data_IF_983129066000
#
_entry.id   IF_983129066000
#
_cell.length_a   1.000
_cell.length_b   1.000
_cell.length_c   1.000
_cell.angle_alpha   90.00
_cell.angle_beta   90.00
_cell.angle_gamma   90.00
#
_symmetry.space_group_name_H-M   'P 1'
#
loop_
_entity.id
_entity.type
_entity.pdbx_description
1 polymer ?
#
# COMPACT_ATOMS: atom_id res chain seq x y z
N UNK A 1 -9.62 -11.49 -3.27
CA UNK A 1 -7.96 -10.87 -4.08
C UNK A 1 -7.51 -10.23 -2.88
N UNK A 2 -6.50 -10.54 -2.79
CA UNK A 2 -5.62 -9.79 -2.03
C UNK A 2 -5.23 -8.25 -2.95
N UNK A 3 -5.61 -7.24 -2.14
CA UNK A 3 -5.07 -6.17 -2.48
C UNK A 3 -3.41 -6.00 -2.70
N UNK A 4 -3.32 -5.21 -3.94
CA UNK A 4 -1.92 -5.02 -3.70
C UNK A 4 -1.13 -4.54 -2.97
N UNK A 5 -0.01 -4.77 -2.48
CA UNK A 5 0.91 -3.65 -1.86
C UNK A 5 1.41 -2.36 -2.74
N UNK A 6 1.88 -1.16 -1.95
CA UNK A 6 1.97 -0.07 -2.40
C UNK A 6 3.63 -0.59 -2.72
N UNK A 7 3.96 0.10 -3.69
CA UNK A 7 5.48 0.25 -4.56
C UNK A 7 6.36 0.40 -3.11
N UNK A 8 7.75 0.11 -2.74
CA UNK A 8 8.44 0.02 -2.34
C UNK A 8 9.52 1.89 -2.00
N UNK A 9 9.56 2.27 -3.34
CA UNK A 9 9.62 3.57 -3.79
C UNK A 9 8.59 4.57 -2.68
N UNK A 10 7.10 4.22 -2.86
CA UNK A 10 6.20 5.30 -2.11
C UNK A 10 6.49 4.63 -0.34
N UNK A 11 6.07 3.61 -0.49
CA UNK A 11 6.67 3.02 1.13
C UNK A 11 8.10 4.01 2.19
N UNK A 12 8.84 4.18 1.50
CA UNK A 12 9.89 4.85 1.52
C UNK A 12 9.65 6.22 2.24
N UNK A 13 8.67 6.69 0.97
CA UNK A 13 8.24 8.19 1.32
C UNK A 13 7.34 8.71 1.94
N UNK A 14 6.83 7.69 2.43
CA UNK A 14 5.52 7.48 3.46
C UNK A 14 5.80 7.51 4.90
N UNK A 15 7.25 6.52 4.59
CA UNK A 15 8.31 6.53 6.07
C UNK A 15 8.68 7.92 6.68
N UNK A 16 9.40 8.15 5.33
CA UNK A 16 9.95 9.84 5.66
C UNK A 16 8.96 10.70 5.53
N UNK A 17 7.87 10.58 5.29
CA UNK A 17 6.71 12.06 5.65
C UNK A 17 6.27 11.68 7.50
N UNK A 18 6.84 10.62 8.15
CA UNK A 18 6.96 10.47 8.94
C UNK A 18 5.05 9.98 9.31
N UNK A 19 4.58 8.79 8.33
CA UNK A 19 3.64 7.61 8.86
C UNK A 19 3.82 6.73 10.08
N UNK A 20 3.00 7.54 11.02
CA UNK A 20 3.38 5.98 12.19
C UNK A 20 2.31 4.83 11.61
N UNK A 21 2.89 3.48 12.40
CA UNK A 21 2.63 2.35 11.96
C UNK A 21 2.75 1.56 12.79
N UNK A 22 1.73 0.60 13.56
CA UNK A 22 1.59 0.13 14.59
C UNK A 22 1.60 -1.52 14.01
N UNK A 23 2.78 -2.39 14.08
CA UNK A 23 2.67 -3.40 12.99
C UNK A 23 1.84 -4.59 13.70
N UNK A 24 1.38 -5.53 12.62
CA UNK A 24 -0.09 -6.49 12.94
C UNK A 24 0.41 -7.24 12.31
N UNK A 25 -0.04 -8.69 12.11
CA UNK A 25 -0.31 -10.14 11.40
C UNK A 25 -0.98 -10.17 10.22
N UNK A 26 0.03 -10.05 9.19
CA UNK A 26 -0.78 -9.89 7.53
C UNK A 26 0.07 -8.34 6.86
N UNK A 27 0.60 -7.67 7.92
CA UNK A 27 1.54 -6.35 7.33
C UNK A 27 2.56 -7.19 6.81
N UNK A 28 2.73 -6.84 5.29
CA UNK A 28 4.17 -6.71 5.01
C UNK A 28 5.00 -5.71 4.98
N UNK A 29 6.67 -5.70 5.01
CA UNK A 29 8.05 -5.06 4.98
C UNK A 29 8.78 -5.40 4.09
N UNK A 30 9.18 -4.63 4.00
CA UNK A 30 11.25 -5.01 3.06
C UNK A 30 11.72 -4.10 4.64
N UNK A 31 13.23 -4.93 4.01
CA UNK A 31 14.52 -4.15 5.08
C UNK A 31 15.35 -3.36 4.15
N UNK A 32 15.29 -2.24 3.81
CA UNK A 32 16.25 -1.61 3.05
C UNK A 32 18.14 -1.49 3.24
N UNK A 33 18.24 -1.41 2.42
CA UNK A 33 20.16 -1.48 2.57
C UNK A 33 20.54 -2.40 3.28
N UNK A 34 19.78 -3.86 3.22
CA UNK A 34 20.45 -5.05 3.33
C UNK A 34 20.97 -6.07 2.60
N UNK A 35 21.26 -5.94 0.95
CA UNK A 35 21.09 -6.54 0.35
C UNK A 35 19.79 -7.59 -0.43
N UNK A 36 18.46 -6.56 0.62
CA UNK A 36 16.84 -7.54 0.67
C UNK A 36 16.03 -6.87 -0.05
N UNK A 37 16.10 -5.41 -0.42
CA UNK A 37 15.50 -4.81 -1.53
C UNK A 37 14.24 -5.18 -2.32
N UNK A 38 14.68 -6.57 -2.33
CA UNK A 38 13.96 -7.42 -3.21
C UNK A 38 12.77 -8.36 -2.57
N UNK A 39 13.43 -8.24 -1.12
CA UNK A 39 12.91 -9.44 -0.10
C UNK A 39 11.07 -8.83 0.15
N UNK A 40 10.02 -8.65 0.06
CA UNK A 40 8.66 -8.97 0.84
C UNK A 40 8.89 -9.83 1.91
N UNK A 41 8.97 -9.92 3.08
CA UNK A 41 8.29 -10.19 4.24
C UNK A 41 7.19 -10.05 4.96
N UNK A 42 6.55 -10.61 5.48
CA UNK A 42 5.14 -10.79 5.89
C UNK A 42 4.81 -11.29 7.20
N UNK A 43 4.65 -10.19 8.17
CA UNK A 43 4.24 -10.39 9.52
C UNK A 43 3.37 -11.87 10.02
N UNK A 44 3.92 -12.56 10.91
CA UNK A 44 2.78 -13.47 10.63
C UNK A 44 3.44 -14.57 12.02
N UNK A 45 1.94 -14.22 12.72
CA UNK A 45 2.18 -15.52 14.24
C UNK A 45 2.28 -16.75 13.98
N UNK A 46 1.62 -17.28 13.05
CA UNK A 46 2.23 -19.11 12.24
C UNK A 46 2.42 -18.32 10.78
N UNK A 47 3.55 -19.25 10.11
CA UNK A 47 3.29 -19.35 8.91
C UNK A 47 2.39 -20.85 8.28
N UNK A 48 2.25 -20.82 7.13
CA UNK A 48 1.21 -21.80 6.49
C UNK A 48 1.87 -21.69 5.54
N UNK A 49 2.59 -22.75 4.71
CA UNK A 49 3.06 -23.05 3.12
C UNK A 49 1.96 -24.55 2.74
N UNK A 50 2.28 -23.97 1.62
CA UNK A 50 1.57 -25.66 0.32
C UNK A 50 3.07 -25.90 -0.20
N UNK A 51 2.95 -27.19 -0.11
CA UNK A 51 4.19 -27.95 -0.13
C UNK A 51 3.54 -28.82 -1.70
N UNK A 52 3.90 -28.96 -3.17
CA UNK A 52 4.10 -29.93 -4.09
C UNK A 52 4.24 -31.08 -3.63
N UNK A 53 4.00 -32.16 -3.29
CA UNK A 53 4.25 -33.27 -2.98
C UNK A 53 4.01 -34.33 -4.51
N UNK A 54 4.64 -35.11 -4.69
CA UNK A 54 4.26 -36.13 -5.55
C UNK A 54 3.04 -36.75 -5.64
N UNK A 55 2.43 -37.27 -4.19
CA UNK A 55 0.86 -38.30 -4.03
C UNK A 55 -0.38 -36.31 -4.43
N UNK A 56 0.17 -35.30 -4.03
CA UNK A 56 -0.76 -34.08 -3.67
C UNK A 56 -0.14 -33.01 -3.32
N UNK A 57 -0.92 -31.92 -3.03
CA UNK A 57 -0.79 -30.33 -2.07
C UNK A 57 -0.92 -31.01 -0.01
N UNK A 58 0.58 -30.72 0.19
CA UNK A 58 0.36 -30.88 1.67
C UNK A 58 0.63 -29.33 1.63
N UNK A 59 -0.49 -29.43 3.26
CA UNK A 59 -0.37 -27.80 3.91
C UNK A 59 0.26 -27.80 5.15
N UNK A 60 1.75 -27.28 5.53
CA UNK A 60 2.88 -27.31 6.59
C UNK A 60 2.66 -26.23 7.33
N UNK A 61 1.79 -26.34 8.33
CA UNK A 61 2.08 -25.43 9.81
C UNK A 61 3.41 -25.21 10.16
N UNK A 62 4.30 -24.27 9.74
CA UNK A 62 5.17 -24.00 10.19
C UNK A 62 5.20 -23.02 11.63
N UNK A 63 5.05 -23.63 12.57
CA UNK A 63 4.46 -23.34 14.04
C UNK A 63 6.09 -23.51 14.89
N UNK A 64 7.25 -22.08 14.46
CA UNK A 64 8.31 -21.76 14.99
C UNK A 64 9.44 -22.73 15.02
N UNK A 65 10.31 -22.61 14.27
CA UNK A 65 11.63 -22.99 14.61
C UNK A 65 13.09 -22.34 13.79
N UNK A 66 13.76 -22.23 14.86
CA UNK A 66 15.15 -22.06 14.72
C UNK A 66 16.07 -21.15 13.38
N UNK A 67 16.60 -20.23 14.08
CA UNK A 67 17.44 -19.54 12.80
C UNK A 67 16.68 -18.44 12.06
N UNK A 68 15.96 -17.68 12.67
CA UNK A 68 15.58 -16.49 12.07
C UNK A 68 16.95 -14.91 12.67
N UNK A 69 17.15 -14.61 12.03
CA UNK A 69 18.02 -13.31 11.95
C UNK A 69 17.37 -12.91 13.30
N UNK A 70 18.66 -12.99 14.16
CA UNK A 70 18.41 -12.88 15.51
C UNK A 70 17.14 -11.76 16.14
N UNK A 71 16.99 -10.42 15.48
CA UNK A 71 16.11 -9.58 15.72
C UNK A 71 16.46 -8.39 14.25
N UNK A 72 15.87 -7.57 14.21
CA UNK A 72 15.73 -6.22 13.37
C UNK A 72 14.87 -5.40 14.06
N UNK A 73 15.84 -4.42 14.08
CA UNK A 73 14.82 -2.61 14.94
C UNK A 73 13.75 -2.28 13.93
N UNK A 74 12.50 -2.18 14.77
CA UNK A 74 11.47 -1.93 13.77
C UNK A 74 11.36 -0.21 13.06
N UNK A 75 12.55 0.89 13.72
CA UNK A 75 13.06 1.31 12.44
C UNK A 75 13.49 1.70 11.39
N UNK A 76 14.55 0.58 10.96
CA UNK A 76 15.17 -0.31 10.40
C UNK A 76 13.95 -1.13 8.91
N UNK A 77 12.69 -1.45 9.54
CA UNK A 77 11.74 -1.75 8.58
C UNK A 77 10.39 -0.89 7.71
N UNK A 78 10.62 -0.87 6.25
CA UNK A 78 9.89 -0.05 5.58
C UNK A 78 8.85 -1.03 5.05
N UNK A 79 7.32 -0.51 6.04
CA UNK A 79 5.88 -1.37 5.61
C UNK A 79 5.70 -0.95 4.45
N UNK A 80 4.48 -2.23 3.81
CA UNK A 80 4.10 -2.03 2.37
C UNK A 80 2.12 -2.24 2.87
N UNK A 81 2.23 -1.47 3.04
CA UNK A 81 0.53 -1.25 3.59
C UNK A 81 -0.12 -1.44 2.80
N UNK A 82 -1.36 -2.22 2.37
CA UNK A 82 -1.98 -3.24 2.33
C UNK A 82 -3.02 -2.11 1.54
N UNK A 83 -3.93 -1.98 0.51
CA UNK A 83 -4.88 -0.88 -0.07
C UNK A 83 -5.76 -0.49 0.91
N UNK A 84 -6.40 -1.47 1.48
CA UNK A 84 -7.06 -1.21 2.80
C UNK A 84 -7.06 -0.67 3.92
N UNK A 85 -5.60 -0.82 4.29
CA UNK A 85 -4.77 -0.26 5.32
C UNK A 85 -4.97 1.18 4.71
N UNK A 86 -4.52 1.25 4.05
CA UNK A 86 -4.23 2.91 3.07
C UNK A 86 -5.68 3.95 3.38
N UNK A 87 -6.73 2.97 3.05
CA UNK A 87 -7.92 3.34 2.64
C UNK A 87 -8.13 3.79 4.16
N UNK A 88 -8.25 3.16 5.68
CA UNK A 88 -8.69 2.84 6.37
C UNK A 88 -7.69 4.69 7.29
N UNK A 89 -6.43 4.47 7.16
CA UNK A 89 -5.00 5.60 7.00
C UNK A 89 -6.37 7.06 7.16
N UNK A 90 -6.54 6.70 5.67
CA UNK A 90 -7.46 8.19 5.22
C UNK A 90 -8.66 8.50 5.45
N UNK A 91 -9.13 7.46 6.38
CA UNK A 91 -10.35 8.04 6.81
C UNK A 91 -11.68 8.31 6.61
N UNK A 92 -12.31 9.56 6.94
CA UNK A 92 -13.42 9.83 5.91
C UNK A 92 -13.13 10.74 5.09
N UNK A 93 -11.77 11.52 5.21
CA UNK A 93 -11.24 12.39 3.43
C UNK A 93 -11.58 11.35 1.93
N UNK A 94 -11.34 10.45 2.33
CA UNK A 94 -11.62 9.25 1.90
C UNK A 94 -12.80 9.13 1.11
N UNK A 95 -13.78 9.48 -0.49
CA UNK A 95 -14.58 9.71 -0.87
C UNK A 95 -14.82 8.22 -1.82
N UNK A 96 -13.83 8.20 -2.78
CA UNK A 96 -14.15 7.53 -4.04
C UNK A 96 -13.12 6.87 -4.45
N UNK A 97 -12.91 5.55 -5.35
CA UNK A 97 -11.66 4.97 -5.73
C UNK A 97 -12.73 4.60 -7.33
N UNK A 98 -11.83 5.27 -8.57
CA UNK A 98 -11.99 5.36 -9.83
C UNK A 98 -11.42 4.56 -10.18
N UNK A 99 -11.80 3.33 -11.33
CA UNK A 99 -10.79 3.15 -12.25
C UNK A 99 -11.61 3.75 -14.05
N UNK A 100 -10.50 4.06 -14.34
CA UNK A 100 -10.28 4.69 -15.68
C UNK A 100 -9.96 4.27 -16.55
N UNK A 101 -9.96 3.80 -18.02
CA UNK A 101 -9.15 3.61 -19.06
C UNK A 101 -8.76 4.77 -19.54
N UNK A 102 -7.43 4.86 -19.85
CA UNK A 102 -7.22 6.16 -20.48
C UNK A 102 -6.10 5.81 -21.56
N UNK A 103 -6.51 5.61 -22.76
CA UNK A 103 -6.11 5.08 -24.32
C UNK A 103 -6.31 3.44 -24.16
N UNK A 104 -5.01 3.29 -24.04
CA UNK A 104 -4.47 1.71 -24.03
C UNK A 104 -4.25 1.20 -22.36
N UNK A 105 -4.01 2.07 -21.47
CA UNK A 105 -3.72 1.94 -20.34
C UNK A 105 -5.07 2.16 -19.00
N UNK A 106 -5.17 1.20 -18.15
CA UNK A 106 -6.25 1.29 -17.06
C UNK A 106 -5.23 1.91 -16.10
N UNK A 107 -5.93 2.90 -15.35
CA UNK A 107 -5.55 3.97 -14.24
C UNK A 107 -6.13 3.99 -13.13
N UNK A 108 -5.89 4.05 -12.08
CA UNK A 108 -6.84 3.76 -10.41
C UNK A 108 -6.87 5.32 -9.73
N UNK A 109 -7.97 6.08 -10.02
CA UNK A 109 -7.83 7.50 -9.22
C UNK A 109 -8.59 7.22 -7.86
N UNK A 110 -7.78 7.71 -6.52
CA UNK A 110 -8.68 8.27 -5.53
C UNK A 110 -8.58 9.39 -5.67
N UNK A 111 -10.27 9.53 -4.89
CA UNK A 111 -10.65 11.19 -4.56
C UNK A 111 -10.77 11.53 -3.43
N UNK A 112 -10.66 12.57 -2.93
CA UNK A 112 -10.25 13.05 -1.00
C UNK A 112 -11.26 14.55 -1.45
N UNK A 113 -11.55 14.88 -0.12
CA UNK A 113 -13.04 15.58 -0.19
C UNK A 113 -12.33 15.78 1.50
N UNK A 114 -11.62 17.10 1.98
CA UNK A 114 -11.60 17.75 3.05
C UNK A 114 -12.26 19.07 3.44
N UNK A 115 -11.91 20.11 4.00
CA UNK A 115 -12.49 21.34 4.65
C UNK A 115 -11.36 22.24 3.51
N UNK A 116 -10.45 21.93 2.99
CA UNK A 116 -9.40 22.93 1.89
C UNK A 116 -9.97 22.67 0.64
N UNK A 117 -10.90 21.51 -0.29
CA UNK A 117 -11.10 21.28 -1.31
C UNK A 117 -11.72 20.23 -1.62
N UNK A 118 -11.49 19.41 -2.88
CA UNK A 118 -11.64 18.09 -3.83
C UNK A 118 -9.80 17.64 -4.15
N UNK A 119 -9.32 17.15 -3.85
CA UNK A 119 -8.04 16.55 -4.20
C UNK A 119 -8.28 15.26 -4.71
N UNK A 120 -7.34 14.69 -6.04
CA UNK A 120 -7.30 13.68 -6.40
C UNK A 120 -6.12 13.24 -7.14
N UNK A 121 -5.88 12.07 -6.99
CA UNK A 121 -4.40 11.22 -7.16
C UNK A 121 -4.55 9.82 -8.18
N UNK A 122 -3.52 9.77 -9.20
CA UNK A 122 -3.75 8.62 -9.89
C UNK A 122 -2.34 7.85 -10.10
N UNK A 123 -2.78 6.78 -10.29
CA UNK A 123 -1.98 5.44 -10.52
C UNK A 123 -2.08 4.39 -11.00
N UNK A 124 -1.51 3.55 -11.82
CA UNK A 124 -1.81 2.29 -12.28
C UNK A 124 -1.80 1.45 -11.38
N UNK A 125 -1.55 1.62 -9.74
CA UNK A 125 -1.92 0.08 -9.21
C UNK A 125 -3.12 0.92 -8.29
N UNK A 126 -4.17 0.53 -7.59
CA UNK A 126 -4.89 0.93 -6.65
C UNK A 126 -4.23 1.24 -5.58
N UNK A 127 -3.63 0.59 -4.90
CA UNK A 127 -3.19 1.17 -3.66
C UNK A 127 -1.60 2.24 -4.00
N UNK A 128 -1.23 2.29 -4.78
CA UNK A 128 -0.08 3.01 -5.49
C UNK A 128 -1.36 4.78 -4.93
N UNK A 129 -1.83 4.42 -5.51
CA UNK A 129 -3.12 5.75 -5.96
C UNK A 129 -3.56 6.24 -4.67
N UNK A 130 -4.08 5.53 -3.24
CA UNK A 130 -3.74 5.38 -1.87
C UNK A 130 -3.10 5.68 -1.57
N UNK A 131 -2.05 5.59 -1.39
CA UNK A 131 -0.30 6.12 -1.23
C UNK A 131 0.02 7.05 -1.41
N UNK A 132 -0.25 7.66 -3.01
CA UNK A 132 0.14 9.11 -3.18
C UNK A 132 -1.32 10.04 -2.17
N UNK A 133 -2.28 9.78 -2.01
CA UNK A 133 -3.57 10.43 -1.47
C UNK A 133 -2.98 10.78 0.17
N UNK A 134 -2.18 9.46 0.97
CA UNK A 134 -1.81 10.06 1.89
C UNK A 134 -0.86 10.33 2.12
N UNK A 135 0.10 10.46 1.31
CA UNK A 135 1.13 10.96 1.33
C UNK A 135 1.07 12.43 1.64
N UNK A 136 0.12 12.73 0.50
CA UNK A 136 -0.31 14.50 0.27
C UNK A 136 -0.73 15.10 1.35
N UNK A 137 -1.36 13.95 2.24
CA UNK A 137 -2.10 14.63 3.77
C UNK A 137 -0.92 14.81 4.69
N UNK A 138 -0.41 13.87 4.60
CA UNK A 138 1.02 13.53 5.50
C UNK A 138 2.10 14.64 5.83
N UNK A 139 2.37 15.09 4.15
CA UNK A 139 3.17 16.42 3.84
C UNK A 139 2.68 17.43 3.79
N UNK A 140 1.46 18.42 4.42
CA UNK A 140 0.65 19.52 4.03
C UNK A 140 0.98 20.02 2.66
N UNK A 141 1.41 19.18 1.62
CA UNK A 141 1.53 20.11 0.68
C UNK A 141 0.38 20.08 -0.05
N UNK A 142 -0.22 21.72 -0.63
CA UNK A 142 -1.04 22.06 -1.62
C UNK A 142 -0.65 21.68 -2.82
N UNK A 143 -1.51 20.65 -3.75
CA UNK A 143 -1.39 19.82 -5.05
C UNK A 143 -1.62 18.82 -5.23
N UNK A 144 -3.06 18.48 -4.93
CA UNK A 144 -3.60 17.58 -6.01
C UNK A 144 -4.20 18.60 -7.19
N UNK A 145 -4.02 17.93 -8.54
CA UNK A 145 -4.40 18.28 -10.00
C UNK A 145 -5.86 18.23 -9.64
N UNK A 146 -6.57 19.27 -9.49
CA UNK A 146 -7.67 19.03 -9.70
C UNK A 146 -8.12 19.14 -11.30
N UNK A 147 -8.07 18.09 -11.85
CA UNK A 147 -8.64 17.53 -13.14
C UNK A 147 -9.84 18.28 -13.51
N UNK A 148 -9.65 19.11 -14.35
CA UNK A 148 -11.01 19.80 -14.40
C UNK A 148 -11.14 19.31 -15.82
N UNK A 149 -12.57 18.65 -16.41
CA UNK A 149 -13.25 18.99 -17.70
C UNK A 149 -13.93 17.95 -17.91
N UNK A 150 -15.38 17.81 -17.93
CA UNK A 150 -16.65 16.88 -18.45
C UNK A 150 -17.87 17.24 -18.07
N UNK A 151 -18.08 18.41 -17.42
CA UNK A 151 -19.29 19.48 -17.54
C UNK A 151 -20.03 19.72 -19.25
N UNK A 152 -19.86 18.83 -19.58
CA UNK A 152 -20.56 19.30 -21.26
C UNK A 152 -21.80 18.73 -21.07
N UNK A 153 -23.19 19.81 -20.87
CA UNK A 153 -24.33 20.16 -20.94
C UNK A 153 -24.63 20.76 -22.13
N UNK A 154 -25.29 20.33 -23.46
CA UNK A 154 -25.91 21.73 -23.96
C UNK A 154 -27.11 21.55 -23.88
N UNK A 155 -28.16 22.61 -23.89
CA UNK A 155 -29.52 22.99 -24.64
C UNK A 155 -30.67 21.61 -24.11
#
# INVERSE_FOLDING_TARGET
MLGGVISVDLALRLKEAGLPWEPASGDRFVIPHRDMDSDVFTLSDMTIEVHDHPTGQIIGFNGTTEWALDSVDQPEACWLPAEHQLRELLGERFTRLERRDVGEETVHRVLLLDAEGADAFEAPDAADAYALALLHHLSGARGGSVGTEGATLPA
#
